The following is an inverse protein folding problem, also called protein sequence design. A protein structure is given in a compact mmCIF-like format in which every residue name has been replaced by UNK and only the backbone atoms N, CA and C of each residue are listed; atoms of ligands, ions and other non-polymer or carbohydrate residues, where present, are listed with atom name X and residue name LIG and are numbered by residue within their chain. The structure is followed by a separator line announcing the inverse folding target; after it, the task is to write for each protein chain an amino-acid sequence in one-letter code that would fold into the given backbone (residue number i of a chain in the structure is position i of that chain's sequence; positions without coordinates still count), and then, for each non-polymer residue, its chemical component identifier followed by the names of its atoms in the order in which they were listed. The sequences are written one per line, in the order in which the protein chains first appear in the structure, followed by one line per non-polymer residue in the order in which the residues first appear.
data_IF_420032400362
#
_entry.id   IF_420032400362
#
_cell.length_a   1.000
_cell.length_b   1.000
_cell.length_c   1.000
_cell.angle_alpha   90.00
_cell.angle_beta   90.00
_cell.angle_gamma   90.00
#
_symmetry.space_group_name_H-M   'P 1'
#
loop_
_entity.id
_entity.type
_entity.pdbx_description
1 polymer ?
#
# COMPACT_ATOMS: atom_id res chain seq x y z
N UNK A 1 39.53 5.47 22.90
CA UNK A 1 38.03 4.17 23.58
C UNK A 1 38.30 3.95 21.70
N UNK A 2 38.21 2.82 21.55
CA UNK A 2 38.84 2.54 19.68
C UNK A 2 37.11 2.28 19.59
N UNK A 3 36.46 2.70 18.89
CA UNK A 3 34.86 2.85 18.34
C UNK A 3 35.31 1.08 17.84
N UNK A 4 34.22 0.70 18.44
CA UNK A 4 33.58 -1.16 17.71
C UNK A 4 32.98 -0.54 17.04
N UNK A 5 33.52 -0.58 15.63
CA UNK A 5 33.02 -0.54 14.10
C UNK A 5 31.55 -1.84 14.39
N UNK A 6 30.28 -1.27 14.66
CA UNK A 6 29.35 -2.01 14.72
C UNK A 6 29.52 -3.19 13.66
N UNK A 7 28.85 -4.09 13.37
CA UNK A 7 29.43 -5.17 12.12
C UNK A 7 28.09 -4.39 11.35
N UNK A 8 28.28 -4.23 9.78
CA UNK A 8 26.58 -4.17 9.13
C UNK A 8 25.87 -5.46 9.02
N UNK A 9 24.43 -5.27 8.78
CA UNK A 9 23.15 -5.66 9.56
C UNK A 9 23.40 -7.30 8.89
N UNK A 10 23.62 -7.08 7.72
CA UNK A 10 23.14 -8.33 7.25
C UNK A 10 24.53 -9.52 7.71
N UNK A 11 26.14 -8.74 8.01
CA UNK A 11 26.90 -9.69 9.02
C UNK A 11 26.39 -10.06 10.25
N UNK A 12 25.78 -9.37 10.88
CA UNK A 12 25.65 -9.85 12.25
C UNK A 12 23.58 -11.04 11.79
N UNK A 13 23.04 -10.77 10.73
CA UNK A 13 21.78 -11.82 10.33
C UNK A 13 22.81 -13.19 10.04
N UNK A 14 23.80 -13.23 9.30
CA UNK A 14 24.25 -14.66 8.87
C UNK A 14 24.89 -15.07 9.78
N UNK A 15 25.50 -14.41 11.10
CA UNK A 15 26.18 -15.35 12.32
C UNK A 15 24.99 -15.30 13.45
N UNK A 16 23.77 -14.54 12.97
CA UNK A 16 22.48 -15.07 13.78
C UNK A 16 22.00 -16.58 13.33
N UNK A 17 21.93 -16.62 11.85
CA UNK A 17 20.95 -17.44 11.56
C UNK A 17 22.19 -18.90 10.81
N UNK A 18 23.27 -18.40 10.84
CA UNK A 18 24.39 -19.97 11.02
C UNK A 18 24.30 -21.23 11.51
N UNK A 19 24.13 -20.73 13.07
CA UNK A 19 23.93 -21.85 14.30
C UNK A 19 22.58 -22.26 14.21
N UNK A 20 21.58 -21.87 13.55
CA UNK A 20 20.00 -22.19 13.88
C UNK A 20 19.71 -23.96 13.22
N UNK A 21 18.76 -24.58 13.60
CA UNK A 21 18.47 -25.75 13.18
C UNK A 21 17.58 -25.38 11.96
N UNK A 22 18.19 -24.98 11.41
CA UNK A 22 17.73 -24.84 9.89
C UNK A 22 17.99 -25.09 8.78
N UNK A 23 16.76 -26.04 7.80
CA UNK A 23 17.58 -25.85 6.58
C UNK A 23 17.86 -24.87 5.37
N UNK A 24 18.64 -24.54 5.66
CA UNK A 24 19.18 -23.72 4.50
C UNK A 24 18.44 -23.78 3.13
N UNK A 25 17.73 -22.16 2.93
CA UNK A 25 17.11 -22.02 1.97
C UNK A 25 15.36 -22.91 2.23
N UNK A 26 15.18 -23.72 3.19
CA UNK A 26 14.05 -24.21 3.22
C UNK A 26 12.57 -23.85 3.63
N UNK A 27 12.62 -22.19 3.95
CA UNK A 27 11.66 -21.40 4.39
C UNK A 27 11.49 -20.30 3.31
N UNK A 28 12.70 -20.59 1.99
CA UNK A 28 12.18 -19.99 1.21
C UNK A 28 12.12 -18.07 1.29
N UNK A 29 11.29 -17.85 0.93
CA UNK A 29 10.51 -16.03 0.58
C UNK A 29 10.17 -15.33 2.38
N UNK A 30 10.37 -16.50 3.12
CA UNK A 30 10.56 -16.25 4.35
C UNK A 30 11.44 -16.20 5.35
N UNK A 31 12.84 -16.12 4.88
CA UNK A 31 14.07 -15.89 5.02
C UNK A 31 14.30 -15.06 4.46
N UNK A 32 14.17 -14.61 3.55
CA UNK A 32 14.37 -13.19 2.63
C UNK A 32 13.96 -12.16 3.26
N UNK A 33 12.48 -11.99 3.72
CA UNK A 33 11.53 -11.15 4.17
C UNK A 33 12.09 -11.04 5.50
N UNK A 34 12.33 -11.68 6.57
CA UNK A 34 13.09 -11.92 7.68
C UNK A 34 14.11 -11.27 7.94
N UNK A 35 14.76 -11.21 6.61
CA UNK A 35 16.14 -10.65 6.39
C UNK A 35 16.09 -9.11 6.43
N UNK A 36 15.21 -8.86 4.94
CA UNK A 36 14.54 -7.61 4.50
C UNK A 36 13.92 -6.79 5.77
N UNK A 37 13.18 -7.52 6.97
CA UNK A 37 12.37 -6.36 7.97
C UNK A 37 13.25 -6.48 9.18
N UNK A 38 14.58 -6.94 9.66
CA UNK A 38 15.78 -7.02 10.20
C UNK A 38 16.61 -5.80 9.66
N UNK A 39 16.91 -6.16 8.26
CA UNK A 39 17.51 -4.72 7.64
C UNK A 39 17.21 -3.47 7.48
N UNK A 40 15.97 -3.27 7.59
CA UNK A 40 15.26 -2.21 7.48
C UNK A 40 15.07 -1.33 8.93
N UNK A 41 14.69 -2.17 9.98
CA UNK A 41 14.99 -1.68 11.62
C UNK A 41 16.70 -1.64 11.89
N UNK A 42 17.17 -1.86 11.25
CA UNK A 42 18.75 -2.03 11.52
C UNK A 42 19.21 -2.78 13.14
N UNK A 43 18.13 -3.86 12.94
CA UNK A 43 18.22 -4.95 14.24
C UNK A 43 17.68 -5.85 13.95
N UNK A 44 18.19 -6.95 14.93
CA UNK A 44 17.87 -8.41 14.54
C UNK A 44 16.39 -8.80 15.67
N UNK A 45 14.93 -8.72 15.69
CA UNK A 45 14.29 -8.80 16.47
C UNK A 45 12.68 -9.73 16.07
N UNK A 46 12.44 -10.26 16.54
CA UNK A 46 11.26 -11.51 16.20
C UNK A 46 9.86 -11.00 17.28
N UNK A 47 9.98 -9.14 17.58
CA UNK A 47 8.53 -9.04 17.82
C UNK A 47 8.11 -7.65 16.81
N UNK A 48 7.17 -8.36 15.94
CA UNK A 48 6.29 -7.53 14.89
C UNK A 48 5.60 -6.34 15.98
N UNK A 49 5.53 -5.57 15.62
CA UNK A 49 4.13 -4.26 16.19
C UNK A 49 3.60 -3.87 15.23
N UNK A 50 2.61 -3.93 14.77
CA UNK A 50 1.70 -3.90 13.48
C UNK A 50 0.88 -2.72 13.53
N UNK A 51 0.33 -1.52 12.64
CA UNK A 51 -0.36 -0.85 12.60
C UNK A 51 -1.27 -1.02 11.02
N UNK A 52 -2.08 -0.94 10.95
CA UNK A 52 -3.13 -1.06 9.56
C UNK A 52 -3.98 0.48 9.63
N UNK A 53 -3.38 1.03 8.48
CA UNK A 53 -4.43 2.26 8.51
C UNK A 53 -5.19 2.17 7.10
N UNK A 54 -6.19 2.48 7.14
CA UNK A 54 -7.45 2.68 6.00
C UNK A 54 -7.83 3.58 5.92
N UNK A 55 -7.51 4.31 4.79
CA UNK A 55 -7.62 5.61 4.09
C UNK A 55 -8.95 5.48 3.23
N UNK A 56 -9.65 6.70 3.79
CA UNK A 56 -11.49 6.46 2.67
C UNK A 56 -11.50 8.01 2.58
N UNK A 57 -11.73 7.89 0.62
CA UNK A 57 -11.94 8.84 0.33
C UNK A 57 -12.81 8.46 -1.30
N UNK A 58 -13.51 9.55 -1.43
CA UNK A 58 -14.51 9.52 -2.89
C UNK A 58 -13.45 10.36 -3.61
N UNK A 59 -14.07 9.31 -5.39
CA UNK A 59 -13.78 9.78 -6.30
C UNK A 59 -14.04 10.42 -7.56
N UNK A 60 -14.01 11.73 -7.40
CA UNK A 60 -15.16 12.89 -8.52
C UNK A 60 -15.26 12.18 -10.18
N UNK A 61 -14.03 10.92 -10.41
CA UNK A 61 -14.43 9.86 -11.59
C UNK A 61 -16.27 9.16 -11.39
N UNK A 62 -16.35 8.88 -10.29
CA UNK A 62 -17.97 7.93 -9.81
C UNK A 62 -18.80 8.91 -10.56
N UNK A 63 -18.68 10.19 -10.42
CA UNK A 63 -20.02 10.70 -11.46
C UNK A 63 -20.24 10.36 -13.11
N UNK A 64 -19.48 9.73 -13.34
CA UNK A 64 -19.35 8.84 -14.76
C UNK A 64 -20.25 8.03 -14.61
N UNK A 65 -20.70 7.42 -13.50
CA UNK A 65 -21.36 6.14 -13.28
C UNK A 65 -20.52 5.10 -13.96
N UNK A 66 -19.82 4.77 -13.77
CA UNK A 66 -18.56 3.39 -13.67
C UNK A 66 -18.95 2.68 -12.77
N UNK A 67 -18.90 3.17 -11.69
CA UNK A 67 -19.72 2.52 -10.53
C UNK A 67 -20.42 2.70 -9.82
N UNK A 68 -21.59 1.22 -10.05
CA UNK A 68 -23.37 1.57 -9.47
C UNK A 68 -23.73 2.15 -8.40
N UNK A 69 -22.84 2.52 -8.25
CA UNK A 69 -23.37 2.92 -6.36
C UNK A 69 -23.32 3.96 -6.34
N UNK A 70 -23.90 5.12 -5.40
CA UNK A 70 -23.93 6.37 -4.75
C UNK A 70 -22.71 6.87 -4.04
N UNK A 71 -22.03 7.94 -3.34
CA UNK A 71 -21.07 7.97 -2.65
C UNK A 71 -21.49 7.74 -1.16
N UNK A 72 -22.67 7.41 -0.58
CA UNK A 72 -22.95 6.95 0.40
C UNK A 72 -22.26 6.01 0.79
N UNK A 73 -21.86 5.03 -0.04
CA UNK A 73 -21.46 3.63 0.02
C UNK A 73 -20.06 3.64 0.79
N UNK A 74 -19.02 4.50 0.39
CA UNK A 74 -17.93 5.05 0.63
C UNK A 74 -18.19 5.34 2.36
N UNK A 75 -19.31 6.08 2.66
CA UNK A 75 -19.46 6.56 3.70
C UNK A 75 -19.57 5.70 4.75
N UNK A 76 -20.82 4.99 4.17
CA UNK A 76 -21.49 3.51 4.92
C UNK A 76 -19.97 2.73 5.33
N UNK A 77 -19.36 2.27 4.23
CA UNK A 77 -18.39 1.15 4.44
C UNK A 77 -17.72 1.61 5.63
N UNK A 78 -16.82 3.01 5.51
CA UNK A 78 -16.25 3.25 6.40
C UNK A 78 -17.04 3.34 7.53
N UNK A 79 -18.04 3.75 7.88
CA UNK A 79 -18.52 3.41 9.12
C UNK A 79 -18.78 1.99 9.91
N UNK A 80 -18.92 1.27 8.39
CA UNK A 80 -19.29 -0.30 9.45
C UNK A 80 -17.46 -0.81 9.23
N UNK A 81 -16.54 -0.42 8.69
CA UNK A 81 -15.16 -0.17 9.44
C UNK A 81 -14.79 -0.07 10.87
N UNK A 82 -15.04 1.18 11.20
CA UNK A 82 -15.22 1.86 12.61
C UNK A 82 -15.60 0.97 13.54
N UNK A 83 -16.88 -0.08 12.96
CA UNK A 83 -17.39 -1.01 13.70
C UNK A 83 -17.20 -1.99 13.74
N UNK A 84 -15.84 -2.21 13.00
CA UNK A 84 -15.15 -3.24 13.17
C UNK A 84 -16.15 -4.41 12.55
N UNK A 85 -17.14 -4.27 11.48
CA UNK A 85 -17.84 -4.99 10.78
C UNK A 85 -17.65 -5.56 9.09
N UNK A 86 -16.73 -4.78 8.60
CA UNK A 86 -16.16 -5.41 7.48
C UNK A 86 -15.16 -6.42 6.83
N UNK A 87 -14.64 -6.73 6.07
CA UNK A 87 -13.60 -7.35 6.06
C UNK A 87 -12.16 -8.03 6.35
N UNK A 88 -11.72 -6.82 6.30
CA UNK A 88 -10.55 -6.10 6.78
C UNK A 88 -9.80 -5.87 8.39
N UNK A 89 -11.68 -5.42 9.04
CA UNK A 89 -11.45 -5.27 10.20
C UNK A 89 -11.80 -6.74 11.12
N UNK A 90 -12.31 -6.97 10.55
CA UNK A 90 -13.03 -8.91 10.84
C UNK A 90 -11.52 -9.23 10.96
N UNK A 91 -10.42 -9.31 9.84
CA UNK A 91 -9.03 -9.92 9.98
C UNK A 91 -8.28 -9.25 10.98
N UNK A 92 -8.02 -8.20 11.39
CA UNK A 92 -7.79 -7.36 12.28
C UNK A 92 -8.02 -7.90 13.62
N UNK A 93 -9.67 -7.78 13.60
CA UNK A 93 -9.86 -8.25 15.16
C UNK A 93 -9.32 -10.03 15.43
N UNK A 94 -9.60 -10.58 14.82
CA UNK A 94 -8.75 -11.64 14.92
C UNK A 94 -7.03 -12.09 15.28
N UNK A 95 -6.55 -11.35 14.19
CA UNK A 95 -5.15 -11.56 13.98
C UNK A 95 -4.85 -10.56 15.22
N UNK A 96 -5.46 -10.04 16.27
CA UNK A 96 -4.96 -8.73 16.97
C UNK A 96 -4.02 -7.65 16.76
N UNK A 97 -4.33 -7.12 15.21
CA UNK A 97 -3.85 -5.97 14.15
C UNK A 97 -4.70 -4.96 15.04
N UNK A 98 -3.81 -3.75 15.66
CA UNK A 98 -4.75 -2.83 15.53
C UNK A 98 -4.81 -1.94 14.43
N UNK A 99 -6.03 -1.38 14.37
CA UNK A 99 -6.19 -0.28 12.77
C UNK A 99 -7.16 0.36 13.29
N UNK A 100 -6.90 1.91 11.79
CA UNK A 100 -7.94 2.83 12.03
C UNK A 100 -8.35 3.29 10.86
N UNK A 101 -9.47 3.86 10.27
CA UNK A 101 -10.18 4.49 9.71
C UNK A 101 -9.53 6.09 9.54
N UNK A 102 -9.07 6.59 8.25
CA UNK A 102 -8.88 7.85 8.08
C UNK A 102 -9.53 8.45 7.29
N UNK A 103 -10.50 9.59 7.52
CA UNK A 103 -11.24 9.90 6.30
C UNK A 103 -10.29 11.23 5.81
N UNK A 104 -9.71 11.12 4.73
CA UNK A 104 -9.12 12.02 3.80
C UNK A 104 -9.65 12.56 2.82
N UNK A 105 -10.97 12.51 2.00
CA UNK A 105 -11.78 13.26 1.43
C UNK A 105 -13.29 12.22 1.12
N UNK A 106 -13.85 12.00 2.16
CA UNK A 106 -15.10 11.39 2.23
C UNK A 106 -16.74 12.16 1.59
N UNK A 107 -17.13 12.20 0.48
CA UNK A 107 -18.71 13.32 0.20
C UNK A 107 -19.46 13.46 1.01
N UNK A 108 -19.41 13.25 2.09
CA UNK A 108 -20.41 13.85 3.71
C UNK A 108 -20.06 14.77 4.35
N UNK A 109 -20.42 15.25 5.55
CA UNK A 109 -20.63 16.40 6.38
C UNK A 109 -19.79 15.56 7.10
N UNK A 110 -20.45 14.58 7.28
CA UNK A 110 -20.01 13.97 9.10
C UNK A 110 -19.05 13.35 9.03
N UNK A 111 -17.88 14.09 9.80
CA UNK A 111 -16.26 13.30 10.32
C UNK A 111 -16.82 11.50 10.31
N UNK A 112 -15.42 10.77 9.94
CA UNK A 112 -15.94 9.62 10.17
C UNK A 112 -14.44 8.83 10.51
N UNK A 113 -13.89 8.05 11.54
CA UNK A 113 -12.56 7.84 11.97
C UNK A 113 -12.30 9.32 12.72
N UNK A 114 -10.52 9.11 12.17
CA UNK A 114 -9.93 10.42 12.26
C UNK A 114 -9.47 11.36 11.03
N UNK A 115 -10.34 12.25 11.20
CA UNK A 115 -10.46 13.06 10.28
C UNK A 115 -9.31 13.99 9.95
N UNK A 116 -9.37 14.00 8.75
CA UNK A 116 -7.69 14.47 8.34
C UNK A 116 -8.26 15.23 6.68
N UNK A 117 -10.13 15.12 6.59
CA UNK A 117 -10.86 15.48 5.11
C UNK A 117 -10.01 16.87 4.67
N UNK A 118 -9.72 16.33 3.06
CA UNK A 118 -8.79 17.33 2.65
C UNK A 118 -10.11 18.27 1.59
N UNK A 119 -10.84 17.31 1.09
CA UNK A 119 -12.17 17.84 0.34
C UNK A 119 -12.94 17.02 0.86
N UNK A 120 -14.31 17.16 -0.16
CA UNK A 120 -15.68 16.21 0.07
C UNK A 120 -15.32 15.13 -1.81
N UNK A 121 -14.60 14.22 -1.45
CA UNK A 121 -14.04 13.78 -2.65
C UNK A 121 -12.99 14.76 -4.10
N UNK A 122 -12.59 14.21 -4.76
CA UNK A 122 -11.64 14.67 -5.56
C UNK A 122 -12.66 15.64 -6.72
N UNK A 123 -12.18 16.51 -7.82
CA UNK A 123 -13.07 16.96 -8.81
C UNK A 123 -12.85 15.43 -9.75
N UNK A 124 -13.81 15.72 -10.91
CA UNK A 124 -14.09 14.79 -11.67
C UNK A 124 -12.78 14.82 -12.76
N UNK A 125 -11.89 14.05 -13.26
CA UNK A 125 -10.99 14.61 -13.81
C UNK A 125 -10.72 14.00 -15.40
N UNK A 126 -11.77 13.35 -15.65
CA UNK A 126 -12.89 14.01 -17.31
C UNK A 126 -12.55 15.46 -17.55
N UNK A 127 -12.77 16.67 -16.55
CA UNK A 127 -13.17 18.12 -16.67
C UNK A 127 -11.91 18.67 -15.89
N UNK A 128 -11.56 18.30 -14.67
CA UNK A 128 -10.68 19.10 -13.94
C UNK A 128 -9.04 18.26 -13.69
N UNK A 129 -7.84 18.72 -13.07
CA UNK A 129 -7.48 17.95 -12.25
C UNK A 129 -8.51 17.32 -11.40
N UNK A 130 -7.71 16.06 -10.49
CA UNK A 130 -7.90 15.65 -9.13
C UNK A 130 -8.26 16.45 -8.32
N UNK A 131 -7.12 17.38 -8.30
CA UNK A 131 -6.65 18.27 -6.69
C UNK A 131 -5.91 18.93 -7.39
N UNK A 132 -5.88 20.28 -6.28
CA UNK A 132 -4.97 21.58 -6.66
C UNK A 132 -3.98 21.07 -5.70
N UNK A 133 -2.57 21.27 -6.23
CA UNK A 133 -1.34 21.32 -5.22
C UNK A 133 -1.39 21.72 -3.43
N UNK A 134 -2.44 22.62 -3.03
CA UNK A 134 -2.47 22.60 -1.56
C UNK A 134 -3.25 21.10 -1.25
N UNK A 135 -4.31 20.96 -1.95
CA UNK A 135 -5.04 19.11 -1.39
C UNK A 135 -4.27 18.29 -1.61
N UNK A 136 -3.43 18.25 -2.53
CA UNK A 136 -2.12 17.04 -2.85
C UNK A 136 -1.46 17.32 -1.26
N UNK A 137 -0.87 18.31 -0.96
CA UNK A 137 0.31 18.55 0.10
C UNK A 137 -0.48 18.14 1.32
N UNK A 138 -1.96 18.43 1.38
CA UNK A 138 -2.54 17.90 2.46
C UNK A 138 -3.00 16.43 3.11
N UNK A 139 -3.25 15.72 1.62
CA UNK A 139 -3.59 14.51 1.70
C UNK A 139 -2.38 13.88 1.80
N UNK A 140 -0.95 14.39 1.68
CA UNK A 140 0.45 13.67 1.35
C UNK A 140 0.95 13.45 3.17
N UNK A 141 -0.14 14.93 4.15
CA UNK A 141 0.60 15.03 5.27
C UNK A 141 0.14 14.26 5.66
N UNK A 142 -1.48 14.17 5.76
CA UNK A 142 -2.48 13.30 6.37
C UNK A 142 -1.67 11.78 6.49
N UNK A 143 -1.45 10.69 5.47
CA UNK A 143 -0.51 9.79 5.29
C UNK A 143 0.68 9.85 6.07
N UNK A 144 1.22 10.93 5.95
CA UNK A 144 2.98 10.83 6.67
C UNK A 144 2.91 11.00 8.24
N UNK A 145 1.89 11.76 9.10
CA UNK A 145 1.41 12.05 10.03
C UNK A 145 0.98 10.76 10.72
N UNK A 146 0.67 10.37 10.42
CA UNK A 146 -0.45 8.70 10.75
C UNK A 146 0.61 7.94 10.99
N UNK A 147 1.77 7.56 9.89
CA UNK A 147 2.98 6.82 10.21
C UNK A 147 3.94 7.62 11.74
N UNK A 148 4.02 8.79 11.66
CA UNK A 148 4.78 9.01 12.29
C UNK A 148 4.28 9.00 13.85
N UNK A 149 2.82 9.50 13.70
CA UNK A 149 2.18 9.06 15.10
C UNK A 149 2.12 7.69 15.47
N UNK A 150 2.26 6.93 15.03
CA UNK A 150 2.50 5.33 15.14
C UNK A 150 3.74 4.99 15.71
N UNK A 151 4.52 5.28 14.58
CA UNK A 151 6.21 5.27 15.37
C UNK A 151 6.72 5.54 16.90
N UNK A 152 6.20 6.81 16.67
CA UNK A 152 5.98 7.58 18.12
C UNK A 152 5.63 6.73 19.51
N UNK A 153 4.60 5.92 19.22
CA UNK A 153 4.51 4.38 19.72
C UNK A 153 5.46 3.67 19.92
N UNK A 154 6.29 3.13 19.42
CA UNK A 154 7.11 1.88 18.87
C UNK A 154 5.94 0.92 18.11
N UNK A 155 5.42 1.22 17.26
CA UNK A 155 5.00 0.28 15.99
C UNK A 155 6.46 0.15 14.50
N UNK A 156 6.45 -0.85 14.70
CA UNK A 156 7.70 -1.04 13.79
C UNK A 156 7.34 -1.67 12.35
N UNK A 157 5.89 -2.14 12.20
CA UNK A 157 5.32 -2.41 10.83
C UNK A 157 4.13 -2.13 10.37
N UNK A 158 3.96 -1.42 9.00
CA UNK A 158 2.81 -0.97 8.62
C UNK A 158 2.17 -1.71 7.51
N UNK A 159 0.90 -1.85 7.39
CA UNK A 159 0.13 -2.04 6.47
C UNK A 159 -1.15 -0.85 6.23
N UNK A 160 -1.56 -0.88 4.54
CA UNK A 160 -2.35 0.23 4.16
C UNK A 160 -3.31 -0.39 3.40
N UNK A 161 -4.36 -0.19 3.68
CA UNK A 161 -6.18 -0.40 3.24
C UNK A 161 -6.83 0.90 2.58
N UNK A 162 -7.88 1.14 1.80
CA UNK A 162 -8.53 2.08 1.01
C UNK A 162 -10.07 1.87 1.08
N UNK A 163 -10.52 2.71 1.11
CA UNK A 163 -12.03 2.96 0.70
C UNK A 163 -12.54 3.87 0.08
N UNK A 164 -12.32 3.81 -1.25
CA UNK A 164 -13.50 4.61 -1.86
C UNK A 164 -13.82 4.52 -2.94
N UNK A 165 -15.00 5.08 -3.34
CA UNK A 165 -15.57 4.53 -4.76
C UNK A 165 -14.79 5.29 -6.32
N UNK A 166 -14.24 4.46 -7.28
CA UNK A 166 -13.80 4.91 -8.20
C UNK A 166 -12.51 4.97 -8.41
N UNK A 167 -11.58 4.17 -7.06
CA UNK A 167 -10.15 4.44 -7.12
C UNK A 167 -9.66 3.55 -7.58
N UNK A 168 -10.08 2.38 -8.37
CA UNK A 168 -9.91 1.37 -9.34
C UNK A 168 -9.43 2.27 -10.60
N UNK A 169 -10.37 2.93 -10.68
CA UNK A 169 -10.01 4.18 -12.06
C UNK A 169 -9.04 4.61 -11.77
N UNK A 170 -8.90 5.57 -11.39
CA UNK A 170 -8.15 6.86 -10.77
C UNK A 170 -6.46 5.72 -10.56
N UNK A 171 -6.62 4.91 -9.72
CA UNK A 171 -5.27 4.08 -10.05
C UNK A 171 -5.15 3.50 -11.54
N UNK A 172 -5.59 3.43 -12.27
CA UNK A 172 -6.00 3.24 -13.49
C UNK A 172 -5.27 4.05 -14.37
N UNK A 173 -5.52 5.26 -13.93
CA UNK A 173 -5.52 6.31 -14.79
C UNK A 173 -3.53 6.79 -14.00
N UNK A 174 -3.67 6.93 -13.02
CA UNK A 174 -2.40 7.31 -12.49
C UNK A 174 -1.04 5.93 -12.82
N UNK A 175 -1.61 4.96 -12.68
CA UNK A 175 -0.51 3.67 -13.50
C UNK A 175 0.33 3.65 -14.69
N UNK A 176 -1.11 4.07 -16.00
CA UNK A 176 -0.63 4.58 -16.93
C UNK A 176 -0.08 5.26 -17.16
N UNK A 177 -0.45 6.82 -17.07
CA UNK A 177 0.43 7.88 -16.52
C UNK A 177 1.65 8.31 -16.43
N UNK A 178 2.24 6.83 -15.56
CA UNK A 178 3.22 6.51 -14.48
C UNK A 178 4.51 5.54 -16.20
N UNK A 179 3.78 4.71 -16.06
CA UNK A 179 4.72 3.55 -17.27
C UNK A 179 4.08 4.15 -18.74
N UNK A 180 3.36 4.37 -19.41
CA UNK A 180 3.01 4.97 -20.21
C UNK A 180 2.20 3.47 -21.06
N UNK A 181 1.92 2.57 -20.32
CA UNK A 181 1.12 1.55 -20.26
C UNK A 181 -0.29 2.01 -20.92
N UNK A 182 -0.91 1.25 -21.99
CA UNK A 182 -2.32 1.22 -22.55
C UNK A 182 -3.27 0.63 -21.61
N UNK A 183 -4.20 1.59 -21.16
CA UNK A 183 -5.40 1.47 -20.59
C UNK A 183 -5.88 -0.11 -20.48
N UNK A 184 -5.89 -0.82 -21.78
CA UNK A 184 -6.55 -2.43 -21.59
C UNK A 184 -5.32 -3.16 -20.82
N UNK A 185 -3.85 -2.29 -20.32
CA UNK A 185 -2.87 -3.18 -19.29
C UNK A 185 -3.47 -3.06 -17.77
N UNK A 186 -4.07 -1.61 -17.39
CA UNK A 186 -3.93 -1.07 -16.35
C UNK A 186 -5.40 -1.09 -15.82
N UNK A 187 -6.11 -1.01 -16.33
CA UNK A 187 -8.04 -0.91 -16.40
C UNK A 187 -8.27 -2.72 -15.54
N UNK A 188 -8.67 -2.67 -14.82
CA UNK A 188 -9.41 -3.90 -14.37
C UNK A 188 -10.67 -3.55 -13.77
N UNK A 189 -11.48 -4.78 -13.53
CA UNK A 189 -13.12 -5.34 -13.31
C UNK A 189 -13.31 -4.39 -11.98
N UNK A 190 -12.52 -3.81 -11.02
CA UNK A 190 -13.12 -3.44 -9.97
C UNK A 190 -14.43 -4.25 -9.25
N UNK A 191 -14.99 -3.78 -8.64
CA UNK A 191 -15.81 -4.36 -8.00
C UNK A 191 -17.29 -5.17 -8.18
N UNK A 192 -16.92 -5.15 -10.13
CA UNK A 192 -18.19 -5.90 -11.13
C UNK A 192 -17.26 -6.97 -12.25
N UNK A 193 -16.81 -7.55 -11.97
CA UNK A 193 -15.87 -8.68 -12.83
C UNK A 193 -16.92 -9.25 -13.90
N UNK A 194 -17.76 -9.20 -13.70
CA UNK A 194 -18.68 -9.80 -15.03
C UNK A 194 -19.16 -8.84 -15.74
N UNK A 195 -18.71 -7.58 -15.86
CA UNK A 195 -19.37 -6.68 -17.15
C UNK A 195 -18.37 -5.71 -17.84
N UNK A 196 -18.54 -6.48 -19.31
CA UNK A 196 -17.97 -6.63 -20.01
C UNK A 196 -17.96 -4.89 -21.08
N UNK A 197 -19.17 -4.93 -21.30
CA UNK A 197 -19.80 -3.34 -21.58
C UNK A 197 -19.18 -2.06 -20.43
N UNK A 198 -19.11 -2.33 -19.62
CA UNK A 198 -18.44 -1.17 -18.34
C UNK A 198 -17.11 -1.25 -18.35
N UNK A 199 -16.37 -2.78 -18.13
CA UNK A 199 -14.89 -2.70 -18.73
C UNK A 199 -14.22 -1.44 -20.02
N UNK A 200 -15.21 -1.94 -20.69
CA UNK A 200 -14.83 -1.21 -22.25
C UNK A 200 -15.31 0.51 -21.97
N UNK A 201 -15.85 1.23 -21.50
CA UNK A 201 -16.14 2.07 -20.95
C UNK A 201 -15.10 2.78 -19.52
N UNK A 202 -14.75 2.10 -19.16
CA UNK A 202 -13.46 2.42 -18.12
C UNK A 202 -12.29 2.32 -19.03
N UNK A 203 -11.81 1.62 -19.86
CA UNK A 203 -11.02 1.90 -20.81
C UNK A 203 -11.18 3.16 -21.56
N UNK A 204 -12.38 3.70 -22.50
CA UNK A 204 -12.18 4.76 -22.79
C UNK A 204 -12.45 6.10 -22.29
N UNK A 205 -12.58 5.76 -21.22
CA UNK A 205 -12.76 6.95 -19.70
C UNK A 205 -11.19 7.16 -19.85
N UNK A 206 -10.61 6.06 -19.16
CA UNK A 206 -9.01 6.29 -18.99
C UNK A 206 -8.16 6.79 -19.71
N UNK A 207 -8.83 6.59 -21.01
CA UNK A 207 -8.09 7.18 -22.90
C UNK A 207 -7.82 8.58 -22.46
N UNK A 208 -9.47 9.09 -22.52
CA UNK A 208 -9.78 10.45 -22.65
C UNK A 208 -9.32 11.48 -21.49
N UNK A 209 -9.05 10.90 -20.53
CA UNK A 209 -8.61 11.22 -19.03
C UNK A 209 -6.85 11.85 -19.56
N UNK A 210 -6.48 10.17 -19.95
CA UNK A 210 -4.70 10.54 -20.05
C UNK A 210 -4.60 11.60 -21.40
N UNK A 211 -5.29 11.60 -22.32
CA UNK A 211 -4.90 12.16 -23.62
C UNK A 211 -5.56 14.15 -23.04
N UNK A 212 -6.14 14.43 -22.46
CA UNK A 212 -6.83 15.75 -21.78
C UNK A 212 -5.54 16.21 -20.94
N UNK A 213 -5.21 15.11 -19.73
CA UNK A 213 -3.97 16.02 -18.67
C UNK A 213 -2.34 15.73 -19.34
N UNK A 214 -2.17 14.98 -20.58
CA UNK A 214 -1.06 14.66 -20.96
C UNK A 214 0.25 15.82 -21.15
N UNK A 215 -0.36 16.73 -21.50
CA UNK A 215 0.27 18.13 -21.28
C UNK A 215 0.93 18.55 -20.19
N UNK A 216 0.02 18.18 -18.96
CA UNK A 216 0.05 19.04 -17.63
C UNK A 216 0.92 18.25 -16.81
N UNK A 217 1.10 16.96 -16.91
CA UNK A 217 1.85 15.60 -15.99
C UNK A 217 3.34 15.81 -16.58
N UNK A 218 3.84 16.41 -17.06
CA UNK A 218 5.43 16.55 -17.55
C UNK A 218 6.24 17.72 -16.94
N UNK A 219 7.54 17.24 -16.42
CA UNK A 219 8.09 17.51 -15.87
C UNK A 219 9.81 17.02 -16.33
N UNK A 220 10.73 17.64 -15.82
CA UNK A 220 12.20 17.15 -16.08
C UNK A 220 12.86 16.77 -14.32
N UNK A 221 11.74 16.79 -13.21
CA UNK A 221 12.05 16.08 -11.96
C UNK A 221 11.18 15.14 -12.32
N UNK A 222 11.79 14.11 -11.97
CA UNK A 222 11.02 12.40 -11.51
C UNK A 222 9.68 12.52 -10.40
N UNK A 223 9.98 13.22 -9.53
CA UNK A 223 9.59 13.30 -8.16
C UNK A 223 8.66 14.28 -8.49
N UNK A 224 8.50 15.24 -9.18
CA UNK A 224 7.49 16.53 -9.31
C UNK A 224 6.36 15.62 -11.02
N UNK A 225 6.78 15.08 -11.91
CA UNK A 225 5.88 14.52 -12.74
C UNK A 225 5.22 13.26 -11.97
N UNK A 226 5.44 12.68 -11.29
CA UNK A 226 4.86 12.11 -9.79
C UNK A 226 3.87 12.94 -9.19
N UNK A 227 4.04 14.14 -8.54
CA UNK A 227 3.20 14.41 -8.01
C UNK A 227 2.26 15.25 -8.69
N UNK A 228 2.53 15.53 -10.39
CA UNK A 228 2.16 16.32 -11.45
C UNK A 228 0.72 14.96 -11.75
N UNK A 229 0.78 14.12 -11.48
CA UNK A 229 0.46 12.50 -12.09
C UNK A 229 -0.79 12.35 -11.16
N UNK A 230 -0.73 12.63 -10.19
CA UNK A 230 -1.21 12.06 -8.84
C UNK A 230 -2.47 13.50 -8.39
N UNK A 231 -2.04 14.29 -8.77
CA UNK A 231 -2.59 15.73 -8.62
C UNK A 231 -3.43 15.88 -9.39
N UNK A 232 -3.40 15.25 -11.21
CA UNK A 232 -4.51 15.55 -11.73
C UNK A 232 -5.44 14.28 -12.21
N UNK A 233 -4.91 13.05 -12.48
CA UNK A 233 -5.61 11.89 -12.48
C UNK A 233 -5.72 11.19 -11.23
N UNK A 234 -5.61 11.03 -9.94
CA UNK A 234 -5.08 9.78 -8.76
C UNK A 234 -6.47 10.38 -8.06
N UNK A 235 -6.13 10.39 -6.66
CA UNK A 235 -7.28 9.99 -5.55
C UNK A 235 -6.85 10.52 -4.21
N UNK A 236 -7.26 11.73 -3.11
CA UNK A 236 -6.74 11.27 -1.82
C UNK A 236 -6.27 10.38 -1.29
N UNK A 237 -7.03 8.91 -0.83
CA UNK A 237 -6.51 7.92 -0.85
C UNK A 237 -5.21 7.81 -1.46
N UNK A 238 -4.82 7.73 -2.70
CA UNK A 238 -3.22 7.07 -3.45
C UNK A 238 -2.90 8.37 -2.51
N UNK A 239 -2.91 9.17 -2.71
CA UNK A 239 -1.95 10.25 -2.07
C UNK A 239 -1.08 10.19 -0.49
N UNK A 240 -2.65 9.82 -0.08
CA UNK A 240 -2.39 9.50 1.37
C UNK A 240 -1.45 8.56 1.92
N UNK A 241 -1.33 6.96 1.29
CA UNK A 241 -0.93 6.17 1.13
C UNK A 241 0.30 6.33 0.93
N UNK A 242 0.37 7.35 -0.41
CA UNK A 242 1.87 7.46 -1.01
C UNK A 242 2.81 8.57 -0.08
N UNK A 243 2.19 9.26 0.82
CA UNK A 243 2.46 10.22 1.85
C UNK A 243 2.64 9.47 3.59
N UNK A 244 2.19 8.01 3.32
CA UNK A 244 2.81 6.98 4.40
C UNK A 244 3.60 6.16 4.31
N UNK A 245 3.93 5.58 2.81
CA UNK A 245 4.90 4.65 2.57
C UNK A 245 6.59 5.92 2.77
N UNK A 246 5.78 6.99 2.01
CA UNK A 246 7.65 7.93 2.09
C UNK A 246 7.69 7.94 3.23
N UNK A 247 7.16 8.08 4.90
CA UNK A 247 7.29 8.26 5.97
C UNK A 247 7.64 6.72 6.70
N UNK A 248 7.11 5.77 6.20
CA UNK A 248 7.39 4.99 6.78
C UNK A 248 9.14 4.32 6.26
N UNK A 249 9.83 5.02 4.81
CA UNK A 249 11.18 4.88 4.58
C UNK A 249 12.08 5.78 5.54
N UNK A 250 11.15 7.02 6.16
CA UNK A 250 12.20 7.68 6.46
C UNK A 250 12.45 7.49 8.09
N UNK A 251 11.33 7.09 8.85
CA UNK A 251 11.18 6.34 10.13
C UNK A 251 11.92 4.73 10.13
N UNK A 252 12.29 4.15 9.10
CA UNK A 252 12.75 2.91 8.74
C UNK A 252 12.07 2.26 9.05
N UNK A 253 10.65 2.32 8.39
CA UNK A 253 9.63 0.88 8.65
C UNK A 253 9.07 0.03 8.05
N UNK A 254 9.62 -1.01 8.06
CA UNK A 254 8.74 -1.82 6.64
C UNK A 254 7.24 -1.53 6.37
N UNK A 255 6.51 -2.11 4.95
CA UNK A 255 5.70 -1.52 5.46
C UNK A 255 4.73 -3.35 4.28
N UNK A 256 3.75 -3.58 4.16
CA UNK A 256 2.72 -4.42 3.09
C UNK A 256 2.19 -3.61 2.49
N UNK A 257 2.44 -4.09 1.37
CA UNK A 257 1.27 -3.56 0.09
C UNK A 257 0.74 -4.42 -0.19
N UNK A 258 -1.02 -4.09 -0.10
CA UNK A 258 -2.15 -4.80 -0.48
C UNK A 258 -2.35 -5.59 -1.98
N UNK A 259 -3.07 -4.61 -2.70
CA UNK A 259 -3.55 -4.93 -3.90
C UNK A 259 -3.22 -3.64 -4.82
N UNK A 260 -4.02 -3.95 -5.67
CA UNK A 260 -3.88 -2.37 -6.85
C UNK A 260 -3.27 -1.32 -6.91
N UNK A 261 -4.70 -1.01 -5.69
CA UNK A 261 -4.53 0.84 -5.43
C UNK A 261 -3.10 0.63 -4.24
N UNK A 262 -2.59 -0.04 -3.73
CA UNK A 262 -1.62 0.15 -2.83
C UNK A 262 -0.19 -0.07 -3.33
N UNK A 263 0.11 -0.82 -4.50
CA UNK A 263 0.71 -1.21 -5.58
C UNK A 263 0.82 -0.09 -6.09
N UNK A 264 0.09 1.18 -7.18
CA UNK A 264 -0.04 2.18 -8.12
C UNK A 264 0.68 3.12 -6.26
N UNK A 265 0.31 3.05 -5.66
CA UNK A 265 0.69 4.40 -4.84
C UNK A 265 2.53 3.91 -4.20
N UNK A 266 2.80 2.47 -4.05
CA UNK A 266 3.94 1.96 -4.01
C UNK A 266 5.15 3.11 -5.31
N UNK A 267 4.29 2.31 -6.28
CA UNK A 267 5.07 2.76 -7.91
C UNK A 267 5.16 4.08 -7.76
N UNK A 268 4.13 5.38 -7.47
CA UNK A 268 4.54 6.58 -6.90
C UNK A 268 5.46 6.88 -6.35
N UNK A 269 5.50 5.90 -5.34
CA UNK A 269 6.58 6.07 -4.16
C UNK A 269 8.32 6.21 -4.80
N UNK A 270 8.37 4.86 -5.07
CA UNK A 270 9.67 4.36 -5.84
C UNK A 270 10.35 5.36 -6.60
N UNK A 271 9.67 6.29 -7.57
CA UNK A 271 9.43 7.19 -8.19
C UNK A 271 9.98 8.98 -7.84
N UNK A 272 9.37 8.69 -6.20
CA UNK A 272 9.82 10.13 -5.47
C UNK A 272 11.66 9.57 -4.40
N UNK A 273 11.50 7.90 -4.24
CA UNK A 273 12.53 7.90 -3.54
C UNK A 273 12.63 6.05 -3.49
N UNK A 274 13.31 5.90 -4.69
CA UNK A 274 14.08 4.86 -5.02
C UNK A 274 14.39 3.66 -3.39
N UNK A 275 14.49 4.19 -1.92
CA UNK A 275 14.62 3.58 -1.12
C UNK A 275 13.19 2.72 -0.22
N UNK A 276 12.73 3.26 -1.48
CA UNK A 276 10.78 2.76 -1.33
C UNK A 276 10.96 0.93 -1.21
N UNK A 277 11.94 0.82 -2.30
CA UNK A 277 12.49 -1.14 -2.43
C UNK A 277 13.41 -1.26 -1.32
N UNK A 278 13.44 -1.14 -0.29
CA UNK A 278 14.08 -1.24 0.36
C UNK A 278 12.75 -1.48 1.72
N UNK A 279 12.03 -1.24 1.74
CA UNK A 279 11.06 -0.97 3.07
C UNK A 279 9.81 -1.95 2.75
N UNK A 280 9.37 -1.84 1.21
CA UNK A 280 8.02 -2.60 0.66
C UNK A 280 8.01 -4.12 0.56
N UNK A 281 6.88 -4.84 1.23
CA UNK A 281 6.97 -5.92 1.33
C UNK A 281 5.27 -6.55 0.36
N UNK A 282 5.59 -7.16 -0.15
CA UNK A 282 4.14 -7.95 -1.02
C UNK A 282 3.59 -8.72 -0.40
N UNK A 283 1.77 -8.40 -0.14
CA UNK A 283 1.00 -9.37 0.23
C UNK A 283 0.80 -10.20 -0.55
N UNK A 284 -0.08 -10.23 -1.70
CA UNK A 284 -0.66 -11.33 -2.49
C UNK A 284 -0.86 -11.53 -4.50
N UNK A 285 -1.16 -11.79 -4.74
CA UNK A 285 -1.22 -11.73 -6.32
C UNK A 285 -3.09 -11.34 -6.31
N UNK A 286 -3.06 -9.99 -6.82
CA UNK A 286 -4.48 -9.27 -6.97
C UNK A 286 -5.14 -9.83 -8.24
N UNK A 287 -6.30 -9.86 -8.33
CA UNK A 287 -6.91 -10.38 -9.62
C UNK A 287 -7.07 -8.71 -10.57
N UNK A 288 -6.56 -7.91 -10.43
CA UNK A 288 -6.37 -6.71 -10.91
C UNK A 288 -5.35 -6.73 -11.41
N UNK A 289 -5.83 -6.05 -13.18
CA UNK A 289 -4.49 -6.69 -14.32
C UNK A 289 -3.45 -5.60 -14.01
N UNK A 290 -3.79 -4.63 -13.63
CA UNK A 290 -2.37 -3.31 -13.49
C UNK A 290 -1.82 -3.80 -12.01
N UNK A 291 -1.72 -4.87 -11.30
CA UNK A 291 -1.18 -4.53 -10.06
C UNK A 291 0.59 -5.27 -10.42
N UNK A 292 0.55 -6.82 -10.98
CA UNK A 292 2.21 -6.61 -11.61
C UNK A 292 2.73 -5.86 -12.49
N UNK A 293 2.32 -5.06 -13.32
CA UNK A 293 2.72 -3.64 -13.97
C UNK A 293 3.61 -2.58 -12.71
N UNK A 294 2.32 -2.11 -11.51
CA UNK A 294 2.51 -1.47 -10.46
C UNK A 294 3.75 -1.84 -9.57
N UNK A 295 3.66 -3.45 -8.90
CA UNK A 295 4.72 -4.20 -8.41
C UNK A 295 6.22 -4.63 -9.38
N UNK A 296 6.02 -4.59 -10.37
CA UNK A 296 7.11 -4.45 -11.01
C UNK A 296 8.17 -2.66 -10.87
N UNK A 297 7.42 -1.72 -11.08
CA UNK A 297 7.63 -0.40 -10.32
C UNK A 297 8.88 -0.47 -9.27
N UNK A 298 8.46 -0.91 -8.37
CA UNK A 298 9.30 -1.52 -7.06
C UNK A 298 9.90 -2.78 -7.14
N UNK A 299 10.80 -3.29 -8.36
CA UNK A 299 11.49 -4.42 -8.56
C UNK A 299 10.68 -6.14 -7.85
N UNK A 300 9.22 -5.79 -7.40
CA UNK A 300 8.49 -7.32 -7.13
C UNK A 300 8.25 -7.88 -8.34
N UNK A 301 8.76 -9.20 -8.54
CA UNK A 301 8.13 -10.00 -9.57
C UNK A 301 7.19 -10.94 -8.79
N UNK A 302 6.21 -11.68 -9.80
CA UNK A 302 5.25 -12.47 -8.62
C UNK A 302 5.68 -13.87 -8.30
N UNK A 303 6.98 -14.08 -8.82
CA UNK A 303 7.47 -15.27 -7.15
C UNK A 303 7.80 -14.78 -6.41
N UNK A 304 8.04 -13.65 -5.82
CA UNK A 304 8.50 -13.10 -4.41
C UNK A 304 6.80 -12.52 -3.98
N UNK A 305 5.88 -13.20 -4.21
CA UNK A 305 4.36 -12.74 -4.13
C UNK A 305 3.90 -14.25 -3.39
N UNK A 306 3.77 -13.99 -1.97
CA UNK A 306 3.68 -15.49 -1.28
C UNK A 306 2.44 -15.90 -1.07
N UNK A 307 1.13 -15.09 -1.19
CA UNK A 307 -0.17 -15.31 -1.04
C UNK A 307 -0.74 -15.14 -2.93
N UNK A 308 -1.46 -16.68 -3.30
CA UNK A 308 -1.41 -16.73 -4.42
C UNK A 308 -3.24 -17.37 -4.56
N UNK A 309 -3.97 -16.21 -3.84
CA UNK A 309 -5.26 -16.73 -3.52
C UNK A 309 -6.60 -16.13 -4.34
N UNK A 310 -6.11 -15.58 -5.15
CA UNK A 310 -6.89 -14.80 -6.59
C UNK A 310 -7.60 -13.52 -6.27
N UNK A 311 -7.40 -12.88 -4.75
CA UNK A 311 -8.12 -12.20 -3.75
C UNK A 311 -8.54 -10.80 -4.70
N UNK A 312 -9.16 -9.74 -4.80
CA UNK A 312 -9.31 -8.39 -4.68
C UNK A 312 -10.23 -7.96 -4.09
N UNK A 313 -10.47 -8.20 -2.42
CA UNK A 313 -11.68 -7.60 -2.08
C UNK A 313 -11.62 -6.08 -1.63
N UNK A 314 -9.89 -5.66 -1.39
CA UNK A 314 -9.42 -4.33 -1.25
C UNK A 314 -9.51 -4.28 0.33
N UNK A 315 -9.22 -2.85 0.95
CA UNK A 315 -9.21 -2.75 2.85
C UNK A 315 -8.10 -2.82 2.86
N UNK A 316 -7.03 -3.30 2.40
CA UNK A 316 -5.73 -3.78 2.87
C UNK A 316 -5.83 -5.41 3.12
N UNK A 317 -6.94 -6.15 3.26
CA UNK A 317 -7.08 -7.82 3.25
C UNK A 317 -6.03 -8.76 3.19
N UNK A 318 -5.50 -8.33 1.72
CA UNK A 318 -4.33 -9.39 1.63
C UNK A 318 -3.11 -8.94 2.74
N UNK A 319 -2.88 -7.79 2.81
CA UNK A 319 -1.89 -6.95 3.43
C UNK A 319 -1.88 -7.55 5.26
N UNK A 320 -3.06 -7.75 5.31
CA UNK A 320 -3.17 -7.81 6.84
C UNK A 320 -3.40 -9.41 7.33
N UNK A 321 -3.33 -10.35 6.48
CA UNK A 321 -3.03 -11.84 6.32
C UNK A 321 -1.47 -11.72 6.12
N UNK A 322 -0.66 -10.95 5.49
CA UNK A 322 0.66 -10.75 5.28
C UNK A 322 1.25 -10.62 6.46
N UNK A 323 0.89 -9.49 7.12
CA UNK A 323 1.33 -9.28 8.30
C UNK A 323 1.11 -10.25 9.36
N UNK A 324 0.33 -10.95 9.47
CA UNK A 324 -0.26 -12.46 10.47
C UNK A 324 1.01 -13.38 10.38
N UNK A 325 1.63 -13.89 8.93
CA UNK A 325 2.43 -14.81 8.38
C UNK A 325 3.54 -13.98 8.76
N UNK A 326 4.03 -13.00 8.66
CA UNK A 326 5.18 -11.99 9.25
C UNK A 326 5.79 -12.40 10.50
N UNK A 327 4.64 -12.36 11.46
CA UNK A 327 4.48 -12.49 12.86
C UNK A 327 4.84 -14.00 13.19
N UNK A 328 4.38 -14.66 12.64
CA UNK A 328 4.77 -16.02 12.70
C UNK A 328 6.10 -16.38 12.13
N UNK A 329 6.74 -16.24 11.28
CA UNK A 329 7.75 -16.20 10.65
C UNK A 329 8.72 -15.61 11.56
N UNK A 330 8.92 -14.29 11.68
CA UNK A 330 9.42 -13.62 12.38
C UNK A 330 10.16 -14.33 13.92
N UNK A 331 8.51 -14.26 14.52
CA UNK A 331 8.91 -15.21 15.95
C UNK A 331 9.78 -16.62 15.87
N UNK A 332 9.08 -17.38 14.69
CA UNK A 332 9.93 -18.59 14.34
C UNK A 332 11.36 -18.37 14.23
N UNK A 333 12.29 -17.54 13.22
CA UNK A 333 13.11 -17.08 12.96
C UNK A 333 14.39 -16.87 14.35
N UNK A 334 13.49 -16.35 15.30
CA UNK A 334 14.32 -15.79 16.32
C UNK A 334 14.36 -16.87 17.17
N UNK A 335 13.25 -17.74 17.83
CA UNK A 335 13.17 -18.43 19.03
C UNK A 335 13.78 -19.61 18.34
N UNK A 336 13.64 -20.37 17.22
CA UNK A 336 14.51 -21.61 16.83
C UNK A 336 15.37 -21.80 17.57
N UNK A 337 15.40 -23.20 18.04
CA UNK A 337 16.86 -23.49 18.63
C UNK A 337 18.51 -23.59 17.51
N UNK A 338 19.70 -23.66 18.28
CA UNK A 338 20.59 -23.89 17.66
C UNK A 338 20.95 -25.34 17.14
N UNK A 339 21.87 -25.79 16.26
CA UNK A 339 22.03 -27.34 16.13
C UNK A 339 22.84 -27.87 17.79
N UNK A 340 23.61 -26.50 18.10
CA UNK A 340 24.17 -26.77 19.59
C UNK A 340 23.08 -27.35 20.62
N UNK A 341 22.19 -26.74 20.61
CA UNK A 341 20.84 -27.70 21.61
C UNK A 341 20.35 -29.15 21.31
N UNK A 342 20.15 -28.67 19.55
CA UNK A 342 19.73 -30.28 19.31
C UNK A 342 20.84 -31.36 19.71
N UNK A 343 21.92 -30.76 19.98
CA UNK A 343 22.90 -32.23 19.99
C UNK A 343 23.38 -32.10 21.72
N UNK A 344 22.09 -31.74 22.63
CA UNK A 344 22.53 -31.97 23.84
C UNK A 344 21.19 -32.87 24.12
N UNK A 345 20.05 -32.73 23.15
CA UNK A 345 19.00 -33.95 23.41
C UNK A 345 19.67 -35.47 23.80
#
# INVERSE_FOLDING_TARGET
MKDKSVLPIEKQLNRFLQPKCLIPGGLGLWEDYFRKICTAWGEISGEIRPQHIIFSADNGCNMEGYVGYNYEVTQKQSRNMLLGRSSATQFCKFNNIPYEVVDVGIASDDGIGVDRKVAKGTKNILNHPAMTEDEFNRAFQAGYERVEHYVKQGINLFSFGEMGLGNTTTSACVLSALTGADPTETVGPGSWPNKPDLMKRKIDFVRAVLDKHKASIVSDSEAERVRKIVAHVGGFDIVAILGAMLACVEFKRPFVIDGFITAVAAACAVHMNERITDYALPSHHSREKGTELALAEVDITQDMVPIQAHMSMGEGTGAILMVQMLKTTQHMFVNVGTFADLMKL
#
